data_IF_183758891673
#
_entry.id   IF_183758891673
#
_cell.length_a   1.000
_cell.length_b   1.000
_cell.length_c   1.000
_cell.angle_alpha   90.00
_cell.angle_beta   90.00
_cell.angle_gamma   90.00
#
_symmetry.space_group_name_H-M   'P 1'
#
loop_
_entity.id
_entity.type
_entity.pdbx_description
1 polymer ?
#
# COMPACT_ATOMS: atom_id res chain seq x y z
N UNK A 1 42.82 -6.34 8.60
CA UNK A 1 43.96 -6.64 7.63
C UNK A 1 44.88 -7.13 9.41
N UNK A 2 45.12 -7.89 9.13
CA UNK A 2 46.11 -8.22 10.32
C UNK A 2 47.32 -7.79 9.38
N UNK A 3 48.36 -6.94 9.99
CA UNK A 3 49.91 -6.61 9.43
C UNK A 3 50.40 -8.08 10.06
N UNK A 4 50.74 -8.86 9.55
CA UNK A 4 51.55 -10.06 9.37
C UNK A 4 53.03 -9.59 9.16
N UNK A 5 54.16 -9.75 9.89
CA UNK A 5 55.90 -9.36 9.82
C UNK A 5 55.85 -7.83 9.48
N UNK A 6 55.03 -6.86 9.88
CA UNK A 6 55.50 -5.42 9.57
C UNK A 6 55.61 -4.87 8.35
N UNK A 7 55.51 -5.98 7.42
CA UNK A 7 55.02 -5.06 5.91
C UNK A 7 53.48 -4.72 5.75
N UNK A 8 53.84 -3.60 5.40
CA UNK A 8 51.84 -3.02 4.80
C UNK A 8 50.93 -3.77 3.51
N UNK A 9 50.30 -3.74 3.95
CA UNK A 9 49.38 -4.50 3.02
C UNK A 9 49.48 -4.34 1.72
N UNK A 10 50.22 -4.24 1.00
CA UNK A 10 50.44 -3.86 -0.57
C UNK A 10 49.19 -4.06 -1.59
N UNK A 11 48.44 -3.53 -1.46
CA UNK A 11 47.04 -3.51 -2.51
C UNK A 11 46.05 -2.98 -1.24
N UNK A 12 44.80 -2.88 -2.22
CA UNK A 12 43.65 -2.86 -1.38
C UNK A 12 43.22 -3.53 -0.63
N UNK A 13 42.24 -3.41 0.06
CA UNK A 13 41.61 -4.49 0.91
C UNK A 13 40.34 -5.36 -0.18
N UNK A 14 40.90 -6.61 0.09
CA UNK A 14 39.74 -7.21 -1.56
C UNK A 14 38.74 -7.07 -1.49
N UNK A 15 37.97 -7.25 -0.06
CA UNK A 15 36.23 -6.23 -0.29
C UNK A 15 36.45 -4.74 -0.87
N UNK A 16 37.31 -3.52 -0.83
CA UNK A 16 37.26 -2.01 -1.16
C UNK A 16 36.27 -2.50 -2.45
N UNK A 17 36.48 -3.07 -3.80
CA UNK A 17 35.84 -3.15 -5.18
C UNK A 17 34.27 -3.12 -4.26
N UNK A 18 34.03 -3.44 -3.48
CA UNK A 18 32.45 -3.71 -2.79
C UNK A 18 32.07 -2.42 -2.45
N UNK A 19 33.07 -1.27 -1.53
CA UNK A 19 32.58 -0.10 -1.27
C UNK A 19 32.03 0.88 -1.90
N UNK A 20 30.65 0.87 -1.74
CA UNK A 20 30.28 2.03 -2.92
C UNK A 20 29.91 3.51 -1.80
N UNK A 21 30.56 4.41 -1.68
CA UNK A 21 30.87 5.61 -1.54
C UNK A 21 29.49 6.46 -1.92
N UNK A 22 29.04 7.31 -1.07
CA UNK A 22 27.66 8.56 -1.50
C UNK A 22 28.47 9.21 -2.38
N UNK A 23 27.78 10.20 -3.75
CA UNK A 23 28.11 10.90 -4.01
C UNK A 23 27.99 12.04 -3.60
N UNK A 24 28.52 13.04 -2.80
CA UNK A 24 28.38 14.43 -2.38
C UNK A 24 28.36 15.63 -2.95
N UNK A 25 27.23 16.26 -3.23
CA UNK A 25 27.28 17.97 -3.89
C UNK A 25 28.51 18.75 -2.98
N UNK A 26 29.45 18.79 -3.82
CA UNK A 26 30.27 20.09 -3.81
C UNK A 26 29.57 21.30 -4.60
N UNK A 27 29.89 22.65 -3.95
CA UNK A 27 29.88 23.95 -3.93
C UNK A 27 31.12 25.13 -4.12
N UNK A 28 31.10 26.07 -4.30
CA UNK A 28 32.04 26.72 -4.57
C UNK A 28 31.17 27.94 -3.46
N UNK A 29 32.09 28.80 -3.59
CA UNK A 29 32.08 30.14 -2.79
C UNK A 29 30.78 30.86 -3.18
N UNK A 30 31.10 31.32 -4.16
CA UNK A 30 30.33 32.11 -5.09
C UNK A 30 28.54 30.83 -5.25
N UNK A 31 28.70 30.29 -5.33
CA UNK A 31 27.45 29.61 -5.46
C UNK A 31 26.61 29.69 -3.88
N UNK A 32 27.83 29.68 -2.85
CA UNK A 32 26.96 29.73 -1.46
C UNK A 32 26.21 30.93 -1.15
N UNK A 33 27.10 31.87 -1.50
CA UNK A 33 27.05 33.43 -1.69
C UNK A 33 25.22 33.81 -2.27
N UNK A 34 25.46 32.95 -3.01
CA UNK A 34 24.47 33.35 -4.25
C UNK A 34 22.99 32.31 -4.18
N UNK A 35 23.04 31.53 -3.44
CA UNK A 35 22.17 30.44 -3.45
C UNK A 35 21.26 29.76 -2.50
N UNK A 36 22.91 29.32 -1.16
CA UNK A 36 22.73 29.00 0.05
C UNK A 36 22.44 29.81 1.42
N UNK A 37 22.69 30.92 1.24
CA UNK A 37 22.63 31.30 2.67
C UNK A 37 21.34 31.61 3.33
N UNK A 38 21.82 31.41 4.42
CA UNK A 38 20.21 30.91 5.75
C UNK A 38 20.83 31.93 6.73
N UNK A 39 19.48 32.65 7.50
CA UNK A 39 19.95 33.38 9.00
C UNK A 39 20.15 31.97 10.34
N UNK A 40 19.98 30.69 9.85
CA UNK A 40 20.08 30.09 10.87
C UNK A 40 21.70 29.09 10.80
N UNK A 41 22.15 29.45 9.82
CA UNK A 41 23.46 28.53 8.98
C UNK A 41 24.33 29.18 8.59
N UNK A 42 25.89 29.10 9.22
CA UNK A 42 26.46 29.72 9.02
C UNK A 42 27.33 29.02 7.34
N UNK A 43 27.99 29.44 6.73
CA UNK A 43 29.12 28.94 5.80
C UNK A 43 30.10 27.46 6.55
N UNK A 44 30.74 27.82 7.62
CA UNK A 44 31.63 27.01 8.02
C UNK A 44 30.54 25.90 8.60
N UNK A 45 29.58 26.16 9.55
CA UNK A 45 28.67 24.92 9.52
C UNK A 45 28.00 23.68 8.40
N UNK A 46 27.39 24.60 7.23
CA UNK A 46 27.10 23.98 6.48
C UNK A 46 28.66 23.19 5.38
N UNK A 47 30.14 23.39 5.27
CA UNK A 47 30.88 22.91 4.86
C UNK A 47 31.14 21.96 5.69
N UNK A 48 30.98 22.29 7.18
CA UNK A 48 31.24 21.17 7.78
C UNK A 48 30.18 19.87 7.91
N UNK A 49 29.26 19.98 7.65
CA UNK A 49 27.99 19.29 7.63
C UNK A 49 27.91 18.31 6.32
N UNK A 50 28.83 19.10 4.98
CA UNK A 50 29.44 18.01 4.08
C UNK A 50 30.34 17.68 3.89
N UNK A 51 31.26 17.94 5.02
CA UNK A 51 32.65 17.16 5.23
C UNK A 51 32.18 15.54 5.78
N UNK A 52 31.12 15.73 6.82
CA UNK A 52 30.83 14.86 7.51
C UNK A 52 29.69 14.07 6.93
N UNK A 53 29.00 14.86 6.05
CA UNK A 53 28.24 13.59 5.01
C UNK A 53 29.22 12.98 4.29
N UNK A 54 30.23 13.35 3.84
CA UNK A 54 31.04 12.35 2.99
C UNK A 54 31.99 11.69 3.51
N UNK A 55 32.39 11.98 5.04
CA UNK A 55 33.11 11.00 5.82
C UNK A 55 32.32 9.77 6.07
N UNK A 56 30.98 10.23 6.92
CA UNK A 56 29.98 9.20 7.58
C UNK A 56 28.87 8.58 6.34
N UNK A 57 29.38 9.28 5.16
CA UNK A 57 28.25 8.28 4.21
C UNK A 57 26.69 8.71 4.44
N UNK A 58 26.58 10.05 4.61
CA UNK A 58 25.17 10.26 4.95
C UNK A 58 24.13 9.46 6.22
N UNK A 59 25.12 9.33 7.34
CA UNK A 59 24.70 8.12 8.18
C UNK A 59 24.28 9.78 9.00
N UNK A 60 22.92 10.46 9.21
CA UNK A 60 22.95 11.73 10.00
C UNK A 60 22.65 11.19 11.50
N UNK A 61 22.59 10.20 12.05
CA UNK A 61 22.80 9.58 13.29
C UNK A 61 24.42 9.59 13.85
N UNK A 62 24.78 9.09 13.21
CA UNK A 62 26.49 9.93 13.70
C UNK A 62 26.60 11.04 12.89
N UNK A 63 26.76 11.57 12.41
CA UNK A 63 26.46 13.25 12.28
C UNK A 63 26.35 13.76 13.01
N UNK A 64 25.04 14.38 13.57
CA UNK A 64 24.46 14.76 14.26
C UNK A 64 25.10 14.56 16.28
N UNK A 65 26.03 13.08 15.77
CA UNK A 65 26.45 12.68 17.12
C UNK A 65 27.65 13.47 16.85
N UNK A 66 28.46 13.63 16.23
CA UNK A 66 29.91 14.58 15.74
C UNK A 66 30.43 15.55 15.28
N UNK A 67 28.86 16.34 15.02
CA UNK A 67 28.44 17.42 14.76
C UNK A 67 28.90 18.52 15.92
N UNK A 68 29.56 19.72 15.88
CA UNK A 68 30.42 20.58 17.09
C UNK A 68 28.98 20.62 17.89
N UNK A 69 27.83 21.64 16.93
CA UNK A 69 26.69 22.18 17.59
C UNK A 69 25.71 21.01 17.93
N UNK A 70 24.79 21.28 19.40
CA UNK A 70 23.75 20.37 19.16
C UNK A 70 22.67 20.33 18.50
N UNK A 71 22.61 19.93 17.02
CA UNK A 71 21.39 20.06 16.51
C UNK A 71 20.98 18.81 15.63
N UNK A 72 19.39 18.68 16.03
CA UNK A 72 18.75 17.53 15.81
C UNK A 72 19.00 16.94 14.32
N UNK A 73 19.02 15.67 14.14
CA UNK A 73 18.86 15.05 12.90
C UNK A 73 18.45 15.56 11.47
N UNK A 74 17.21 16.12 12.42
CA UNK A 74 15.97 16.76 11.34
C UNK A 74 16.76 17.84 10.71
N UNK A 75 16.91 18.99 11.69
CA UNK A 75 18.01 20.41 10.80
C UNK A 75 19.03 19.83 10.12
N UNK A 76 19.43 18.72 10.35
CA UNK A 76 20.94 18.25 9.49
C UNK A 76 20.22 18.08 8.44
N UNK A 77 19.39 17.13 8.45
CA UNK A 77 18.93 16.84 6.93
C UNK A 77 18.25 17.73 5.78
N UNK A 78 17.88 18.49 6.89
CA UNK A 78 17.13 19.88 5.97
C UNK A 78 18.08 20.49 5.54
N UNK A 79 19.14 21.05 6.12
CA UNK A 79 19.62 21.86 5.40
C UNK A 79 20.72 21.07 4.13
N UNK A 80 21.10 19.63 4.65
CA UNK A 80 21.84 19.06 3.38
C UNK A 80 21.17 18.99 1.88
N UNK A 81 19.64 18.36 2.47
CA UNK A 81 18.93 18.35 1.30
C UNK A 81 18.33 19.77 0.56
N UNK A 82 18.18 20.79 1.49
CA UNK A 82 17.93 21.98 0.77
C UNK A 82 19.18 22.47 -0.15
N UNK A 83 20.78 22.62 0.69
CA UNK A 83 21.42 23.08 -0.10
C UNK A 83 21.55 21.97 -1.46
N UNK A 84 21.38 20.95 -1.38
CA UNK A 84 21.78 19.86 -2.15
C UNK A 84 21.16 20.28 -3.87
N UNK A 85 19.38 20.45 -3.51
CA UNK A 85 18.91 20.92 -4.66
C UNK A 85 19.11 22.42 -5.09
N UNK A 86 19.15 23.33 -4.14
CA UNK A 86 19.59 24.54 -4.30
C UNK A 86 20.62 24.48 -5.42
N UNK A 87 22.34 23.97 -5.38
CA UNK A 87 23.05 23.50 -6.15
C UNK A 87 22.84 22.65 -7.69
N UNK A 88 22.27 21.93 -7.50
CA UNK A 88 21.61 21.17 -8.54
C UNK A 88 20.03 22.03 -9.38
N UNK A 89 19.59 22.69 -8.91
CA UNK A 89 19.06 23.31 -9.52
C UNK A 89 19.38 24.85 -10.37
N UNK A 90 20.80 25.32 -9.39
CA UNK A 90 21.52 26.34 -10.17
C UNK A 90 22.13 25.43 -11.56
N UNK A 91 23.01 24.26 -11.26
CA UNK A 91 23.58 23.90 -12.13
C UNK A 91 23.12 23.34 -13.64
N UNK A 92 21.50 22.73 -13.16
CA UNK A 92 20.91 22.59 -14.76
C UNK A 92 19.30 23.58 -15.23
N UNK A 93 19.85 24.63 -15.62
CA UNK A 93 18.56 25.61 -15.93
C UNK A 93 17.74 25.25 -17.24
N UNK A 94 18.23 24.20 -17.79
CA UNK A 94 17.58 24.05 -19.75
C UNK A 94 16.83 22.34 -19.04
N UNK A 95 15.40 22.44 -19.46
CA UNK A 95 14.55 21.11 -19.63
C UNK A 95 15.23 20.24 -20.20
N UNK A 96 14.97 19.48 -19.26
CA UNK A 96 14.91 17.46 -19.66
C UNK A 96 14.65 16.78 -18.26
N UNK A 97 13.46 17.04 -17.70
CA UNK A 97 12.77 15.78 -16.67
C UNK A 97 13.31 15.79 -15.55
N UNK A 98 14.00 17.41 -14.85
CA UNK A 98 13.96 17.63 -13.31
C UNK A 98 13.13 16.96 -12.25
N UNK A 99 12.36 16.68 -12.61
CA UNK A 99 11.44 15.51 -11.97
C UNK A 99 11.61 14.11 -11.67
N UNK A 100 12.39 13.41 -12.62
CA UNK A 100 13.49 12.39 -12.56
C UNK A 100 14.15 12.23 -11.10
N UNK A 101 14.41 13.41 -11.06
CA UNK A 101 15.69 13.80 -9.96
C UNK A 101 14.83 13.08 -8.69
N UNK A 102 15.01 11.93 -7.78
CA UNK A 102 14.27 11.99 -6.62
C UNK A 102 15.06 12.55 -5.24
N UNK A 103 15.46 13.11 -5.83
CA UNK A 103 16.29 14.33 -4.79
C UNK A 103 14.98 15.70 -4.80
N UNK A 104 14.92 16.05 -5.73
CA UNK A 104 13.52 16.85 -6.36
C UNK A 104 12.22 16.78 -5.71
N UNK A 105 11.96 15.52 -6.49
CA UNK A 105 10.70 14.94 -6.38
C UNK A 105 9.80 14.61 -5.21
N UNK A 106 10.84 14.52 -4.38
CA UNK A 106 10.35 13.37 -2.60
C UNK A 106 11.31 14.65 -2.02
N UNK A 107 10.81 15.93 -1.56
CA UNK A 107 10.76 16.82 -0.52
C UNK A 107 10.96 16.47 0.31
N UNK A 108 12.49 16.73 1.14
CA UNK A 108 12.46 16.84 2.46
C UNK A 108 11.68 17.54 3.30
N UNK A 109 10.68 16.74 4.49
CA UNK A 109 9.47 17.86 5.00
C UNK A 109 10.09 17.43 6.71
N UNK A 110 10.46 18.53 7.33
CA UNK A 110 10.93 18.58 8.63
C UNK A 110 9.82 18.20 9.66
N UNK A 111 9.05 19.11 9.12
CA UNK A 111 7.60 18.62 10.21
C UNK A 111 7.16 17.01 9.97
N UNK A 112 7.13 16.81 8.70
CA UNK A 112 6.86 15.32 8.77
C UNK A 112 7.77 14.24 9.51
N UNK A 113 9.12 14.63 9.39
CA UNK A 113 9.95 13.52 10.64
C UNK A 113 9.73 13.88 11.62
N UNK A 114 9.48 15.12 12.48
CA UNK A 114 9.53 15.39 13.66
C UNK A 114 7.98 14.75 14.18
N UNK A 115 6.93 14.38 13.47
CA UNK A 115 5.54 14.43 13.68
C UNK A 115 5.87 12.47 13.79
N UNK A 116 6.85 11.79 12.71
CA UNK A 116 6.68 10.27 12.57
C UNK A 116 7.39 9.92 14.00
N UNK A 117 8.68 10.58 14.23
CA UNK A 117 9.53 10.53 15.49
C UNK A 117 8.51 10.50 16.69
N UNK A 118 7.95 11.59 16.82
CA UNK A 118 6.93 11.51 18.18
C UNK A 118 6.12 10.79 18.31
N UNK A 119 5.40 9.95 17.11
CA UNK A 119 4.65 8.98 17.34
C UNK A 119 4.87 7.54 17.50
N UNK A 120 6.34 7.36 16.42
CA UNK A 120 6.72 6.42 17.15
C UNK A 120 7.65 6.22 18.10
N UNK A 121 8.09 6.97 18.82
CA UNK A 121 8.64 7.00 20.17
C UNK A 121 7.30 6.73 21.25
N UNK A 122 5.79 7.49 21.30
CA UNK A 122 5.14 6.72 21.94
C UNK A 122 4.56 5.51 21.78
N UNK A 123 4.79 4.85 20.66
CA UNK A 123 4.38 3.53 20.74
C UNK A 123 5.39 2.55 20.98
N UNK A 124 6.91 3.48 20.79
CA UNK A 124 7.62 2.17 21.45
C UNK A 124 7.98 2.63 23.18
N UNK A 125 7.02 3.27 23.45
CA UNK A 125 7.02 3.94 25.22
C UNK A 125 5.79 2.81 25.53
N UNK A 126 4.49 2.99 24.83
CA UNK A 126 3.86 1.71 25.20
C UNK A 126 3.89 0.88 26.05
N UNK A 127 3.03 0.66 27.53
CA UNK A 127 3.36 -0.81 28.36
C UNK A 127 2.11 -1.46 27.82
N UNK A 128 2.60 -3.23 28.13
CA UNK A 128 1.80 -4.05 27.80
C UNK A 128 0.22 -3.88 28.71
N UNK A 129 0.29 -3.10 29.74
CA UNK A 129 -1.27 -2.71 30.05
C UNK A 129 -2.01 -1.78 29.13
N UNK A 130 -1.28 -0.61 28.60
CA UNK A 130 -1.76 0.10 27.69
C UNK A 130 -2.65 -0.39 26.78
N UNK A 131 -1.64 -1.20 26.23
CA UNK A 131 -1.97 -1.82 25.10
C UNK A 131 -2.93 -2.86 24.87
N UNK A 132 -3.34 -3.41 26.32
CA UNK A 132 -4.75 -4.68 26.45
C UNK A 132 -5.65 -3.34 26.76
N UNK A 133 -5.71 -2.27 27.53
CA UNK A 133 -7.26 -1.25 27.25
C UNK A 133 -7.11 -0.81 26.20
N UNK A 134 -6.19 -0.41 25.12
CA UNK A 134 -6.51 0.12 23.89
C UNK A 134 -7.40 -0.45 22.99
N UNK A 135 -6.43 -1.92 23.27
CA UNK A 135 -7.41 -2.71 22.69
C UNK A 135 -9.03 -3.02 23.03
N UNK A 136 -9.49 -2.86 24.11
CA UNK A 136 -10.68 -3.21 24.12
C UNK A 136 -11.32 -2.15 24.14
N UNK A 137 -10.94 -0.60 24.36
CA UNK A 137 -11.53 0.31 23.49
C UNK A 137 -11.86 0.53 22.65
N UNK A 138 -10.74 -0.17 21.56
CA UNK A 138 -11.26 -0.46 20.18
C UNK A 138 -12.49 -1.26 19.58
N UNK A 139 -11.77 -2.22 20.53
CA UNK A 139 -13.59 -3.43 20.62
C UNK A 139 -14.60 -2.93 20.85
N UNK A 140 -14.65 -2.05 22.04
CA UNK A 140 -16.07 -1.38 21.90
C UNK A 140 -16.57 -0.05 20.81
N UNK A 141 -15.77 0.94 20.64
CA UNK A 141 -15.60 1.71 19.51
C UNK A 141 -16.15 0.92 18.04
N UNK A 142 -15.70 -0.09 18.04
CA UNK A 142 -16.24 -1.27 17.05
C UNK A 142 -17.25 -1.74 17.33
N UNK A 143 -17.62 -2.40 18.29
CA UNK A 143 -19.16 -2.43 18.43
C UNK A 143 -20.03 -1.70 18.55
N UNK A 144 -19.73 -0.12 18.58
CA UNK A 144 -20.62 0.92 18.94
C UNK A 144 -21.12 1.10 17.34
N UNK A 145 -19.80 1.10 16.52
CA UNK A 145 -20.11 1.36 15.41
C UNK A 145 -21.30 0.96 14.45
N UNK A 146 -21.08 -0.42 14.60
CA UNK A 146 -21.86 -1.97 13.96
C UNK A 146 -23.27 -1.44 14.74
N UNK A 147 -23.60 -1.66 15.65
CA UNK A 147 -24.69 -0.82 16.20
C UNK A 147 -25.36 0.39 15.79
N UNK A 148 -24.73 1.25 15.60
CA UNK A 148 -24.98 2.42 14.71
C UNK A 148 -25.27 2.47 13.51
N UNK A 149 -24.54 1.69 12.65
CA UNK A 149 -24.86 1.25 11.21
C UNK A 149 -26.00 -0.03 10.86
N UNK A 150 -26.50 -0.31 11.87
CA UNK A 150 -28.06 -1.07 12.00
C UNK A 150 -29.11 -0.15 12.10
N UNK A 151 -28.75 0.75 13.69
CA UNK A 151 -29.71 2.03 13.58
C UNK A 151 -30.39 2.43 12.40
N UNK A 152 -29.18 3.37 12.02
CA UNK A 152 -29.50 3.87 10.62
C UNK A 152 -29.78 3.21 9.71
N UNK A 153 -29.59 2.32 9.32
CA UNK A 153 -30.56 1.22 8.18
C UNK A 153 -31.88 0.82 8.82
N UNK A 154 -31.94 0.85 9.81
CA UNK A 154 -33.77 0.39 10.49
C UNK A 154 -34.31 1.68 10.03
N UNK A 155 -33.48 2.48 10.45
CA UNK A 155 -34.43 3.96 10.15
C UNK A 155 -34.21 4.43 9.01
N UNK A 156 -33.61 4.54 8.14
CA UNK A 156 -33.80 4.47 6.16
C UNK A 156 -34.86 3.71 5.96
N UNK A 157 -34.95 1.60 6.42
CA UNK A 157 -36.22 1.14 6.05
C UNK A 157 -37.15 2.12 6.94
N UNK A 158 -37.33 2.16 7.77
CA UNK A 158 -38.86 2.90 8.21
C UNK A 158 -39.35 4.41 7.41
N UNK A 159 -38.50 4.84 7.08
CA UNK A 159 -38.52 6.49 6.25
C UNK A 159 -38.89 5.78 4.96
N UNK A 160 -38.12 4.67 4.14
CA UNK A 160 -38.83 4.09 3.12
C UNK A 160 -39.87 3.53 3.55
N UNK A 161 -40.48 3.05 4.18
CA UNK A 161 -42.04 2.35 4.31
C UNK A 161 -42.83 3.35 4.09
N UNK A 162 -42.33 4.59 5.19
CA UNK A 162 -43.78 6.06 5.30
C UNK A 162 -43.84 6.49 4.01
N UNK A 163 -42.63 6.21 2.90
CA UNK A 163 -42.58 7.36 1.78
C UNK A 163 -43.62 6.74 1.02
N UNK A 164 -44.04 4.88 1.33
CA UNK A 164 -44.75 4.31 0.54
C UNK A 164 -46.82 4.53 0.78
N UNK A 165 -46.47 5.03 2.08
CA UNK A 165 -48.19 5.41 2.25
C UNK A 165 -48.08 6.60 1.79
N UNK A 166 -47.36 7.49 1.20
CA UNK A 166 -48.01 9.06 0.89
C UNK A 166 -48.17 8.73 -0.54
N UNK A 167 -48.06 7.42 -1.28
CA UNK A 167 -48.18 7.57 -2.40
C UNK A 167 -49.52 6.50 -2.89
N UNK A 168 -50.76 6.49 -1.90
CA UNK A 168 -51.87 6.02 -2.36
C UNK A 168 -52.79 7.67 -2.21
N UNK A 169 -52.81 8.58 -2.14
CA UNK A 169 -53.87 9.72 -1.97
C UNK A 169 -53.67 9.89 -3.03
N UNK A 170 -53.38 10.20 -4.17
CA UNK A 170 -53.37 11.28 -4.83
C UNK A 170 -53.28 10.68 -6.62
N UNK A 171 -53.86 9.64 -7.28
CA UNK A 171 -54.57 9.48 -8.40
C UNK A 171 -55.85 10.03 -8.75
N UNK A 172 -55.90 11.30 -9.46
CA UNK A 172 -56.63 12.03 -10.86
C UNK A 172 -56.21 13.31 -10.98
N UNK A 173 -55.82 13.00 -12.26
CA UNK A 173 -55.57 13.75 -13.74
C UNK A 173 -53.86 14.11 -14.34
N UNK A 174 -53.94 14.33 -15.23
CA UNK A 174 -52.52 14.40 -15.78
C UNK A 174 -52.16 16.16 -16.53
N UNK A 175 -51.18 16.56 -16.52
CA UNK A 175 -49.86 17.06 -17.26
C UNK A 175 -50.65 18.55 -17.92
N UNK A 176 -50.19 19.54 -18.34
CA UNK A 176 -48.36 19.48 -18.55
C UNK A 176 -47.26 20.79 -17.73
N UNK A 177 -46.58 21.04 -18.07
CA UNK A 177 -45.62 22.03 -18.74
C UNK A 177 -45.14 23.13 -17.54
N UNK A 178 -44.23 23.69 -17.17
CA UNK A 178 -43.51 24.98 -16.93
C UNK A 178 -42.30 24.70 -16.14
N UNK A 179 -41.26 25.46 -16.84
CA UNK A 179 -39.82 26.18 -16.46
C UNK A 179 -40.02 26.66 -14.96
N UNK A 180 -39.26 26.36 -14.14
CA UNK A 180 -38.24 27.61 -13.44
C UNK A 180 -37.40 26.78 -11.77
N UNK A 181 -36.21 27.29 -12.50
CA UNK A 181 -35.09 26.87 -11.13
C UNK A 181 -35.16 28.12 -10.11
N UNK A 182 -34.81 28.01 -9.17
CA UNK A 182 -33.92 28.87 -8.88
C UNK A 182 -32.66 28.12 -7.61
N UNK A 183 -31.44 28.57 -7.58
CA UNK A 183 -30.41 28.55 -6.98
C UNK A 183 -30.16 29.05 -5.93
N UNK A 184 -29.52 28.88 -4.83
CA UNK A 184 -29.09 29.03 -3.81
C UNK A 184 -28.00 28.11 -3.26
N UNK A 185 -26.68 28.00 -3.58
CA UNK A 185 -25.63 27.95 -2.30
C UNK A 185 -25.86 27.58 -1.26
N UNK A 186 -24.41 26.72 -0.86
CA UNK A 186 -23.67 26.30 0.08
C UNK A 186 -22.49 25.81 0.54
N UNK A 187 -21.63 25.89 -0.20
CA UNK A 187 -19.84 25.28 -0.45
C UNK A 187 -19.49 24.60 0.03
N UNK A 188 -18.66 23.67 -1.08
CA UNK A 188 -17.86 22.48 -0.92
C UNK A 188 -16.67 22.66 0.25
N UNK A 189 -15.64 21.43 0.69
CA UNK A 189 -14.48 21.86 0.10
C UNK A 189 -14.51 20.70 -0.37
N UNK A 190 -13.52 20.91 -1.33
CA UNK A 190 -12.83 19.32 -2.60
C UNK A 190 -11.53 19.04 -2.03
N UNK A 191 -11.16 17.78 -2.36
CA UNK A 191 -9.92 17.04 -2.05
C UNK A 191 -9.79 15.84 -2.52
N UNK A 192 -10.71 15.73 -3.78
CA UNK A 192 -10.70 14.83 -4.54
C UNK A 192 -9.82 14.76 -5.54
N UNK A 193 -8.28 14.10 -5.62
CA UNK A 193 -7.64 13.71 -6.33
C UNK A 193 -8.47 12.67 -7.56
N UNK A 194 -8.50 12.75 -8.72
CA UNK A 194 -8.87 12.60 -9.96
C UNK A 194 -8.15 10.81 -9.89
N UNK A 195 -9.72 10.04 -10.29
CA UNK A 195 -8.85 8.65 -10.35
C UNK A 195 -8.10 8.42 -11.34
N UNK A 196 -6.77 8.26 -11.06
CA UNK A 196 -5.99 7.37 -12.18
C UNK A 196 -6.59 6.31 -13.30
N UNK A 197 -6.80 6.08 -15.05
CA UNK A 197 -7.41 5.25 -15.35
C UNK A 197 -6.83 3.93 -15.20
N UNK A 198 -7.89 3.02 -14.28
CA UNK A 198 -7.31 1.37 -14.41
C UNK A 198 -6.23 0.58 -15.28
N UNK A 199 -4.81 0.42 -15.10
CA UNK A 199 -3.99 -0.63 -15.64
C UNK A 199 -4.55 -1.22 -15.98
N UNK A 200 -4.86 -2.75 -16.57
CA UNK A 200 -5.30 -3.93 -17.12
C UNK A 200 -4.91 -4.94 -15.53
N UNK A 201 -4.28 -4.65 -15.15
CA UNK A 201 -4.14 -5.47 -13.55
C UNK A 201 -4.93 -4.68 -12.46
N UNK A 202 -5.70 -3.64 -12.46
CA UNK A 202 -6.15 -3.64 -11.25
C UNK A 202 -7.98 -4.08 -11.55
N UNK A 203 -8.40 -4.45 -12.54
CA UNK A 203 -9.24 -5.26 -12.64
C UNK A 203 -9.55 -6.29 -12.02
N UNK A 204 -8.62 -7.18 -11.36
CA UNK A 204 -8.66 -8.65 -10.82
C UNK A 204 -8.76 -8.13 -9.20
N UNK A 205 -8.21 -6.89 -8.56
CA UNK A 205 -8.22 -6.92 -7.38
C UNK A 205 -9.79 -6.63 -6.66
N UNK A 206 -10.38 -7.24 -5.62
CA UNK A 206 -11.98 -7.01 -5.07
C UNK A 206 -11.59 -5.32 -4.78
N UNK A 207 -12.83 -4.77 -5.03
CA UNK A 207 -13.11 -3.43 -4.48
C UNK A 207 -12.96 -3.26 -3.10
N UNK A 208 -12.95 -4.01 -2.30
CA UNK A 208 -12.80 -4.26 -0.83
C UNK A 208 -11.50 -3.95 -0.61
N UNK A 209 -10.39 -4.18 -0.98
CA UNK A 209 -8.91 -3.82 -1.55
C UNK A 209 -8.18 -2.74 -1.88
N UNK A 210 -9.16 -2.51 -3.18
CA UNK A 210 -9.58 -1.05 -4.10
C UNK A 210 -9.34 0.14 -2.61
N UNK A 211 -9.72 0.13 -1.90
CA UNK A 211 -10.45 1.40 -0.52
C UNK A 211 -9.21 1.43 0.41
N UNK A 212 -8.33 0.33 0.29
CA UNK A 212 -7.48 0.26 1.14
C UNK A 212 -5.99 1.02 0.89
N UNK A 213 -6.22 1.01 -0.48
CA UNK A 213 -4.97 2.07 -1.16
C UNK A 213 -3.59 0.91 -0.64
N UNK A 214 -3.14 0.78 0.17
CA UNK A 214 -2.01 -0.25 0.68
C UNK A 214 -2.66 -1.38 1.28
N UNK A 215 -2.01 -2.82 1.25
CA UNK A 215 -2.67 -4.26 1.49
C UNK A 215 -1.50 -4.85 1.55
N UNK A 216 -1.35 -6.15 2.57
CA UNK A 216 -0.52 -7.25 2.48
C UNK A 216 -1.13 -8.26 1.50
N UNK A 217 0.02 -8.38 0.45
CA UNK A 217 -0.09 -9.57 -0.87
C UNK A 217 -0.71 -10.48 0.00
N UNK A 218 -0.43 -11.20 1.08
CA UNK A 218 -1.15 -12.39 1.79
C UNK A 218 -2.59 -12.61 1.67
N UNK A 219 -3.33 -11.22 2.29
CA UNK A 219 -4.66 -10.75 2.56
C UNK A 219 -5.01 -10.72 1.24
N UNK A 220 -4.56 -9.83 0.53
CA UNK A 220 -5.04 -9.69 -1.11
C UNK A 220 -5.48 -11.04 -1.52
N UNK A 221 -4.51 -12.57 -1.85
CA UNK A 221 -4.46 -13.41 -2.32
C UNK A 221 -6.19 -13.97 -1.51
N UNK A 222 -5.87 -14.14 0.26
CA UNK A 222 -6.75 -14.98 0.69
C UNK A 222 -8.45 -14.87 0.12
N UNK A 223 -8.76 -12.93 -0.10
CA UNK A 223 -9.62 -12.32 -0.53
C UNK A 223 -9.86 -12.91 -2.17
N UNK A 224 -8.86 -12.94 -2.85
CA UNK A 224 -9.21 -13.37 -4.02
C UNK A 224 -9.15 -15.01 -4.71
N UNK A 225 -8.71 -15.53 -3.73
CA UNK A 225 -9.20 -17.02 -3.37
C UNK A 225 -10.73 -17.43 -3.28
N UNK A 226 -10.69 -16.97 -2.43
CA UNK A 226 -12.42 -16.77 -1.68
C UNK A 226 -13.39 -15.91 -2.68
N UNK A 227 -13.19 -15.27 -3.12
CA UNK A 227 -13.96 -15.02 -4.70
C UNK A 227 -13.95 -16.06 -5.71
N UNK A 228 -12.74 -16.38 -5.89
CA UNK A 228 -12.54 -17.12 -7.10
C UNK A 228 -13.30 -18.63 -6.66
N UNK A 229 -13.49 -18.74 -5.41
CA UNK A 229 -13.74 -20.51 -5.01
C UNK A 229 -15.64 -19.98 -4.90
N UNK A 230 -15.99 -18.53 -5.14
CA UNK A 230 -17.58 -18.59 -4.30
C UNK A 230 -18.77 -19.28 -4.75
N UNK A 231 -18.27 -19.56 -5.82
CA UNK A 231 -19.55 -21.02 -6.66
C UNK A 231 -19.46 -22.20 -6.25
N UNK A 232 -18.71 -22.92 -5.79
CA UNK A 232 -17.89 -23.99 -5.76
C UNK A 232 -18.22 -24.11 -3.67
N UNK A 233 -18.56 -25.69 -3.46
CA UNK A 233 -19.31 -25.79 -2.20
C UNK A 233 -18.46 -25.63 -1.39
N UNK A 234 -18.26 -26.30 0.10
CA UNK A 234 -16.76 -26.46 0.66
C UNK A 234 -16.09 -28.02 0.82
N UNK A 235 -16.93 -28.33 0.34
CA UNK A 235 -16.40 -29.89 -0.13
C UNK A 235 -15.41 -29.92 -1.10
N UNK A 236 -15.63 -29.22 -1.97
CA UNK A 236 -15.01 -28.78 -3.33
C UNK A 236 -13.71 -27.91 -2.63
N UNK A 237 -14.14 -27.10 -2.13
CA UNK A 237 -12.75 -25.94 -1.85
C UNK A 237 -11.82 -27.31 -1.16
N UNK A 238 -12.15 -27.89 0.08
CA UNK A 238 -11.23 -28.67 0.77
C UNK A 238 -10.74 -29.83 -0.31
N UNK A 239 -11.29 -30.34 -1.30
CA UNK A 239 -10.40 -31.24 -2.83
C UNK A 239 -9.35 -30.26 -3.18
N UNK A 240 -9.87 -29.08 -3.50
CA UNK A 240 -8.87 -28.09 -4.28
C UNK A 240 -7.45 -28.13 -3.54
N UNK A 241 -7.78 -27.67 -2.09
CA UNK A 241 -6.16 -27.69 -1.33
C UNK A 241 -6.15 -29.18 -0.91
N UNK A 242 -6.32 -30.10 -0.80
CA UNK A 242 -6.12 -31.47 -1.02
C UNK A 242 -5.22 -31.76 -2.07
N UNK A 243 -5.97 -31.19 -3.29
CA UNK A 243 -4.97 -31.54 -5.03
C UNK A 243 -3.65 -30.71 -4.95
N UNK A 244 -3.64 -29.39 -4.09
CA UNK A 244 -2.58 -28.61 -4.12
C UNK A 244 -1.41 -29.31 -3.04
N UNK A 245 -2.02 -29.74 -2.39
CA UNK A 245 -0.67 -30.84 -1.21
C UNK A 245 -0.19 -31.92 -1.74
N UNK A 246 -0.91 -32.64 -2.75
CA UNK A 246 -0.60 -34.17 -3.78
C UNK A 246 0.24 -33.66 -4.67
N UNK A 247 0.37 -32.18 -4.79
CA UNK A 247 1.28 -31.61 -6.08
C UNK A 247 2.57 -31.02 -5.64
N UNK A 248 2.56 -31.35 -3.85
CA UNK A 248 3.35 -30.61 -3.33
C UNK A 248 3.62 -28.74 -3.28
N UNK A 249 2.11 -28.36 -3.22
CA UNK A 249 2.40 -27.26 -3.52
C UNK A 249 1.57 -26.44 -1.92
N UNK A 250 1.87 -25.38 -1.25
CA UNK A 250 1.86 -25.19 0.28
C UNK A 250 0.27 -24.69 0.04
N UNK A 251 -0.82 -24.78 0.37
CA UNK A 251 -2.13 -24.40 0.39
C UNK A 251 -2.09 -22.49 0.59
N UNK A 252 -1.08 -22.10 1.46
CA UNK A 252 -0.87 -21.14 1.74
C UNK A 252 0.46 -20.56 1.07
N UNK A 253 1.07 -19.54 0.03
CA UNK A 253 2.48 -19.40 -0.41
C UNK A 253 3.19 -18.85 0.92
N UNK A 254 4.32 -19.65 0.69
CA UNK A 254 5.26 -18.94 1.88
C UNK A 254 6.02 -17.49 1.43
N UNK A 255 6.10 -17.52 0.65
CA UNK A 255 6.38 -15.86 -0.01
C UNK A 255 5.50 -15.69 -0.94
N UNK A 256 4.78 -14.87 -0.50
CA UNK A 256 3.60 -14.24 -1.42
C UNK A 256 4.11 -12.50 -2.03
N UNK A 257 5.39 -13.28 -3.25
CA UNK A 257 5.42 -12.03 -4.17
C UNK A 257 3.46 -12.19 -5.43
N UNK A 258 4.06 -10.88 -6.02
CA UNK A 258 2.90 -10.55 -7.02
C UNK A 258 2.94 -11.66 -8.10
N UNK A 259 3.83 -12.17 -8.70
CA UNK A 259 4.00 -13.54 -9.76
C UNK A 259 3.80 -14.72 -9.02
N UNK A 260 4.37 -15.05 -7.58
CA UNK A 260 3.91 -16.11 -6.92
C UNK A 260 2.05 -16.38 -6.59
N UNK A 261 1.72 -15.26 -6.08
CA UNK A 261 0.18 -14.72 -6.16
C UNK A 261 -0.61 -15.38 -7.13
N UNK A 262 -0.04 -14.43 -7.85
CA UNK A 262 -0.88 -14.56 -9.54
C UNK A 262 -0.96 -16.42 -9.98
N UNK A 263 -0.13 -16.86 -10.41
CA UNK A 263 0.26 -18.51 -10.53
C UNK A 263 -0.25 -19.06 -9.51
N UNK A 264 -0.24 -18.59 -8.55
CA UNK A 264 -0.74 -19.80 -7.28
C UNK A 264 -2.33 -19.60 -7.62
N UNK A 265 -2.92 -18.45 -7.45
CA UNK A 265 -4.40 -17.95 -7.85
C UNK A 265 -5.06 -18.87 -9.09
N UNK A 266 -4.00 -19.16 -10.11
CA UNK A 266 -4.71 -19.81 -11.52
C UNK A 266 -4.56 -21.11 -11.23
N UNK A 267 -3.46 -21.81 -10.82
CA UNK A 267 -3.34 -22.84 -10.31
C UNK A 267 -4.88 -23.62 -9.84
N UNK A 268 -5.07 -22.83 -8.65
CA UNK A 268 -6.35 -22.94 -7.91
C UNK A 268 -8.01 -22.75 -8.97
N UNK A 269 -7.90 -22.53 -9.75
CA UNK A 269 -8.85 -21.91 -10.88
C UNK A 269 -8.55 -23.72 -11.94
N UNK A 270 -7.68 -23.42 -12.51
CA UNK A 270 -7.55 -24.97 -13.28
C UNK A 270 -7.71 -26.35 -12.03
N UNK A 271 -7.55 -26.34 -10.81
CA UNK A 271 -7.67 -27.71 -10.67
C UNK A 271 -9.63 -27.42 -9.93
N UNK A 272 -9.80 -26.00 -9.57
CA UNK A 272 -11.05 -26.44 -9.60
C UNK A 272 -12.07 -26.51 -10.68
N UNK A 273 -11.82 -26.02 -11.97
CA UNK A 273 -12.32 -26.77 -13.30
C UNK A 273 -12.11 -28.00 -13.57
N UNK A 274 -11.07 -28.90 -13.20
CA UNK A 274 -11.00 -29.95 -13.62
C UNK A 274 -11.81 -30.81 -12.96
N UNK A 275 -11.91 -30.53 -11.52
CA UNK A 275 -12.76 -30.98 -10.62
C UNK A 275 -14.23 -31.22 -10.93
N UNK A 276 -14.98 -29.43 -11.62
CA UNK A 276 -16.03 -29.81 -11.90
C UNK A 276 -16.59 -30.50 -13.51
N UNK A 277 -15.11 -30.83 -14.37
CA UNK A 277 -15.35 -31.57 -15.65
C UNK A 277 -15.51 -33.17 -15.10
N UNK A 278 -14.66 -33.43 -13.98
CA UNK A 278 -14.51 -35.17 -13.58
C UNK A 278 -15.98 -34.92 -13.10
N UNK A 279 -16.66 -34.03 -12.44
CA UNK A 279 -17.95 -34.61 -11.93
C UNK A 279 -19.20 -34.50 -13.45
N UNK A 280 -18.73 -33.57 -14.22
CA UNK A 280 -19.85 -33.78 -15.29
C UNK A 280 -19.61 -34.95 -16.15
N UNK A 281 -18.34 -35.46 -16.12
CA UNK A 281 -17.93 -36.88 -17.13
C UNK A 281 -18.69 -37.74 -16.16
N UNK A 282 -18.76 -38.33 -14.69
CA UNK A 282 -19.65 -38.93 -14.17
C UNK A 282 -20.68 -38.85 -14.41
N UNK A 283 -21.41 -38.02 -14.13
CA UNK A 283 -22.81 -37.78 -14.12
C UNK A 283 -23.20 -38.07 -15.39
N UNK A 284 -22.66 -37.87 -16.57
CA UNK A 284 -23.03 -38.25 -18.29
C UNK A 284 -22.96 -39.81 -18.22
N UNK A 285 -21.79 -40.62 -17.56
CA UNK A 285 -21.34 -41.60 -17.70
C UNK A 285 -23.28 -42.52 -16.79
N UNK A 286 -23.44 -42.24 -15.59
CA UNK A 286 -24.22 -42.50 -14.80
C UNK A 286 -25.43 -42.68 -15.47
N UNK A 287 -25.79 -41.43 -16.43
CA UNK A 287 -26.33 -41.28 -17.37
C UNK A 287 -26.82 -42.40 -18.36
N UNK A 288 -25.65 -42.60 -19.17
CA UNK A 288 -25.63 -43.61 -20.20
C UNK A 288 -26.11 -44.56 -19.67
N UNK A 289 -25.12 -45.23 -18.45
CA UNK A 289 -25.57 -46.76 -17.44
C UNK A 289 -27.53 -46.83 -17.27
N UNK A 290 -28.07 -45.53 -16.86
CA UNK A 290 -29.80 -45.48 -16.65
C UNK A 290 -30.23 -46.09 -17.63
N UNK A 291 -29.43 -45.14 -18.99
CA UNK A 291 -30.41 -45.35 -19.92
C UNK A 291 -30.49 -46.55 -20.75
N UNK A 292 -28.74 -47.22 -20.87
CA UNK A 292 -29.04 -48.63 -20.98
C UNK A 292 -29.84 -49.46 -20.22
N UNK A 293 -29.64 -49.63 -19.20
CA UNK A 293 -30.33 -50.35 -18.00
C UNK A 293 -31.80 -50.48 -18.43
N UNK A 294 -32.49 -49.10 -18.32
CA UNK A 294 -33.66 -48.65 -19.00
C UNK A 294 -34.33 -49.56 -19.98
N UNK A 295 -33.92 -49.10 -21.09
CA UNK A 295 -33.94 -50.04 -22.56
C UNK A 295 -33.70 -51.34 -21.92
N UNK A 296 -32.58 -51.89 -21.63
CA UNK A 296 -32.69 -53.68 -21.70
C UNK A 296 -34.38 -53.97 -20.72
N UNK A 297 -34.22 -53.05 -20.04
CA UNK A 297 -35.77 -53.83 -19.10
C UNK A 297 -36.97 -53.35 -19.93
N UNK A 298 -37.25 -52.39 -20.66
CA UNK A 298 -38.47 -52.41 -21.60
C UNK A 298 -38.16 -53.35 -22.60
N UNK A 299 -36.82 -53.89 -23.29
CA UNK A 299 -37.13 -54.95 -23.87
C UNK A 299 -36.72 -56.46 -23.62
N UNK A 300 -37.30 -56.91 -22.05
CA UNK A 300 -37.58 -57.97 -21.88
C UNK A 300 -38.45 -58.24 -21.51
#
# INVERSE_FOLDING_TARGET
VRVVNGIPPTGDYSFAKYNKSVDIVKYTDEEYEKYLTDPGWTKEETDQLFDLCGRFDLRFVVIADRFPSSRPVEELKSRYYAVSRAISAARTPTSGDVSANHLHKDTYNVQHEIERKRALSMVLSQTKQEERKDAEVLAEAKKITESRVIAKAAEEAELAASSSVIHEINERFPIPVGSVSPSSNSQLPVGAVAPTPPTPDSALIPNTLRMLRVFLRSNALEQMVQAASSSAGLRTIKRVDQTLQDLGVNVKPKVPTKAVCAEHLELRKEILSLLNLQKQVWESFALIVLSSLKFMVVNL
#
